data_IF_663252487567
#
_entry.id   IF_663252487567
#
_cell.length_a   1.000
_cell.length_b   1.000
_cell.length_c   1.000
_cell.angle_alpha   90.00
_cell.angle_beta   90.00
_cell.angle_gamma   90.00
#
_symmetry.space_group_name_H-M   'P 1'
#
loop_
_entity.id
_entity.type
_entity.pdbx_description
1 polymer ?
#
# COMPACT_ATOMS: atom_id res chain seq x y z
N UNK A 1 30.29 -42.67 17.03
CA UNK A 1 29.97 -41.68 18.11
C UNK A 1 28.68 -40.82 17.48
N UNK A 2 28.19 -39.86 18.01
CA UNK A 2 26.68 -39.57 17.47
C UNK A 2 27.08 -38.14 16.92
N UNK A 3 25.88 -39.16 15.88
CA UNK A 3 25.98 -37.59 14.38
C UNK A 3 24.65 -36.57 14.95
N UNK A 4 25.34 -35.23 15.60
CA UNK A 4 25.04 -34.11 15.73
C UNK A 4 25.80 -32.93 15.62
N UNK A 5 25.71 -32.00 14.23
CA UNK A 5 24.31 -31.47 14.42
C UNK A 5 23.57 -30.74 12.84
N UNK A 6 23.89 -31.50 11.89
CA UNK A 6 23.60 -31.33 10.62
C UNK A 6 21.82 -31.11 10.14
N UNK A 7 21.31 -30.59 11.19
CA UNK A 7 20.07 -30.17 10.72
C UNK A 7 19.75 -29.33 11.68
N UNK A 8 19.74 -27.67 11.58
CA UNK A 8 19.11 -26.59 11.83
C UNK A 8 17.95 -26.78 11.22
N UNK A 9 16.34 -26.65 12.07
CA UNK A 9 15.53 -26.61 11.27
C UNK A 9 15.30 -24.99 10.81
N UNK A 10 15.85 -24.64 9.04
CA UNK A 10 15.42 -24.04 8.29
C UNK A 10 13.55 -24.20 8.95
N UNK A 11 13.97 -23.56 9.93
CA UNK A 11 12.22 -23.08 10.29
C UNK A 11 11.86 -22.16 9.22
N UNK A 12 11.46 -23.08 7.92
CA UNK A 12 10.66 -22.42 7.17
C UNK A 12 9.48 -21.90 7.42
N UNK A 13 8.80 -20.68 7.80
CA UNK A 13 7.77 -20.24 8.41
C UNK A 13 6.95 -20.27 7.23
N UNK A 14 5.69 -21.41 7.08
CA UNK A 14 5.14 -21.57 5.95
C UNK A 14 4.06 -19.97 5.64
N UNK A 15 4.46 -19.55 4.72
CA UNK A 15 3.47 -18.49 4.70
C UNK A 15 4.28 -16.89 5.11
N UNK A 16 5.04 -16.77 5.49
CA UNK A 16 6.23 -15.54 5.50
C UNK A 16 6.39 -14.81 4.02
N UNK A 17 6.39 -15.91 2.95
CA UNK A 17 6.60 -15.12 1.46
C UNK A 17 5.39 -14.62 0.81
N UNK A 18 4.16 -15.15 1.40
CA UNK A 18 2.50 -14.64 1.17
C UNK A 18 2.67 -13.60 1.86
N UNK A 19 2.63 -13.26 3.03
CA UNK A 19 2.58 -12.35 4.31
C UNK A 19 3.29 -10.95 3.22
N UNK A 20 4.25 -11.40 2.94
CA UNK A 20 5.17 -10.10 2.12
C UNK A 20 4.94 -9.64 1.00
N UNK A 21 4.04 -10.76 0.12
CA UNK A 21 3.31 -10.87 -1.11
C UNK A 21 2.22 -9.77 -0.85
N UNK A 22 1.56 -10.24 0.45
CA UNK A 22 0.39 -9.52 0.37
C UNK A 22 0.92 -7.69 1.08
N UNK A 23 1.86 -7.52 1.78
CA UNK A 23 2.08 -5.94 2.18
C UNK A 23 3.01 -5.73 1.00
N UNK A 24 2.99 -6.38 -0.03
CA UNK A 24 3.61 -5.46 -0.85
C UNK A 24 2.44 -5.27 -2.15
N UNK A 25 1.47 -5.81 -2.20
CA UNK A 25 0.40 -5.82 -3.08
C UNK A 25 -0.45 -4.77 -2.65
N UNK A 26 -0.44 -4.76 -1.23
CA UNK A 26 -1.36 -3.71 -0.67
C UNK A 26 -0.77 -2.26 -0.36
N UNK A 27 0.86 -1.97 -0.23
CA UNK A 27 1.41 -1.25 -0.83
C UNK A 27 1.40 -0.49 -2.31
N UNK A 28 1.60 -1.59 -3.21
CA UNK A 28 1.40 -0.86 -4.46
C UNK A 28 0.15 -0.47 -5.18
N UNK A 29 -0.93 -1.28 -4.19
CA UNK A 29 -2.31 -0.60 -4.72
C UNK A 29 -2.49 0.78 -4.03
N UNK A 30 -2.02 0.70 -3.07
CA UNK A 30 -2.46 2.28 -2.21
C UNK A 30 -1.07 3.19 -2.79
N UNK A 31 -0.39 3.10 -2.87
CA UNK A 31 0.43 3.93 -4.27
C UNK A 31 -0.18 4.31 -5.31
N UNK A 32 -0.62 3.30 -6.03
CA UNK A 32 -0.84 3.84 -7.55
C UNK A 32 -2.53 4.72 -7.78
N UNK A 33 -3.16 4.14 -6.23
CA UNK A 33 -4.72 4.96 -6.64
C UNK A 33 -4.47 6.20 -6.01
N UNK A 34 -3.19 6.90 -5.16
CA UNK A 34 -2.85 7.99 -5.03
C UNK A 34 -2.30 8.74 -5.86
N UNK A 35 -1.47 8.28 -6.76
CA UNK A 35 -0.94 8.64 -7.66
C UNK A 35 -2.30 9.15 -8.69
N UNK A 36 -3.32 8.08 -9.27
CA UNK A 36 -4.53 8.44 -9.68
C UNK A 36 -4.84 9.60 -9.14
N UNK A 37 -5.43 9.64 -8.10
CA UNK A 37 -6.36 10.72 -7.52
C UNK A 37 -5.30 12.23 -8.14
N UNK A 38 -4.24 11.93 -7.20
CA UNK A 38 -3.23 13.41 -7.78
C UNK A 38 -3.29 13.99 -8.89
N UNK A 39 -3.70 12.68 -9.85
CA UNK A 39 -3.36 13.55 -11.41
C UNK A 39 -4.87 13.74 -12.34
N UNK A 40 -5.51 13.55 -11.39
CA UNK A 40 -7.17 13.81 -11.07
C UNK A 40 -7.40 15.17 -10.91
N UNK A 41 -6.77 15.63 -9.60
CA UNK A 41 -7.02 16.68 -9.03
C UNK A 41 -6.29 17.81 -9.76
N UNK A 42 -4.81 17.49 -10.40
CA UNK A 42 -4.42 18.29 -11.18
C UNK A 42 -4.93 18.81 -12.41
N UNK A 43 -5.80 17.88 -13.07
CA UNK A 43 -6.46 17.72 -14.41
C UNK A 43 -7.74 18.48 -13.92
N UNK A 44 -8.00 18.65 -12.79
CA UNK A 44 -9.25 19.41 -12.67
C UNK A 44 -8.98 20.94 -12.12
N UNK A 45 -8.04 21.16 -12.27
CA UNK A 45 -7.33 22.65 -11.57
C UNK A 45 -7.29 23.45 -13.07
N UNK A 46 -6.50 22.62 -14.17
CA UNK A 46 -6.20 23.20 -15.72
C UNK A 46 -7.90 23.01 -15.59
N UNK A 47 -8.70 22.44 -16.05
CA UNK A 47 -10.48 22.25 -16.06
C UNK A 47 -10.82 23.62 -15.29
N UNK A 48 -10.18 23.80 -14.34
CA UNK A 48 -11.08 24.96 -13.55
C UNK A 48 -12.47 24.23 -12.94
N UNK A 49 -12.70 23.24 -12.38
CA UNK A 49 -13.68 22.65 -12.49
C UNK A 49 -13.36 21.82 -11.07
N UNK A 50 -14.07 23.12 -9.77
CA UNK A 50 -14.18 23.46 -8.14
C UNK A 50 -15.10 21.81 -7.97
N UNK A 51 -15.42 21.76 -8.23
CA UNK A 51 -16.37 20.07 -7.62
C UNK A 51 -15.79 19.22 -7.93
N UNK A 52 -15.29 18.72 -9.08
CA UNK A 52 -14.27 17.62 -9.15
C UNK A 52 -12.73 17.20 -8.43
N UNK A 53 -12.15 18.94 -8.11
CA UNK A 53 -10.85 19.21 -7.32
C UNK A 53 -11.03 18.87 -5.83
N UNK A 54 -12.73 19.17 -5.42
CA UNK A 54 -12.71 19.18 -3.51
C UNK A 54 -13.28 17.64 -3.63
N UNK A 55 -13.87 16.81 -4.54
CA UNK A 55 -13.96 15.76 -4.59
C UNK A 55 -13.24 14.60 -4.53
N UNK A 56 -11.89 14.44 -5.44
CA UNK A 56 -11.05 13.94 -5.58
C UNK A 56 -10.15 14.40 -4.61
N UNK A 57 -9.60 16.10 -3.91
CA UNK A 57 -9.08 16.16 -2.58
C UNK A 57 -9.66 15.44 -1.54
N UNK A 58 -10.83 15.27 -1.49
CA UNK A 58 -11.57 14.73 -0.26
C UNK A 58 -11.15 13.55 0.36
N UNK A 59 -11.22 12.46 -0.65
CA UNK A 59 -10.84 11.20 -1.39
C UNK A 59 -9.51 10.81 -0.93
N UNK A 60 -8.68 11.27 -1.18
CA UNK A 60 -6.87 11.25 -1.07
C UNK A 60 -6.64 11.78 0.28
N UNK A 61 -7.48 12.77 0.84
CA UNK A 61 -7.41 12.72 2.30
C UNK A 61 -7.94 11.72 3.24
N UNK A 62 -8.74 11.31 3.31
CA UNK A 62 -9.53 9.99 3.47
C UNK A 62 -8.52 8.96 3.76
N UNK A 63 -8.27 8.77 2.44
CA UNK A 63 -6.91 7.80 2.17
C UNK A 63 -5.28 8.26 3.41
N UNK A 64 -4.85 9.51 3.35
CA UNK A 64 -3.90 9.46 4.06
C UNK A 64 -4.17 9.25 5.90
N UNK A 65 -5.55 9.84 6.33
CA UNK A 65 -5.92 9.32 7.32
C UNK A 65 -5.80 7.95 7.36
N UNK A 66 -6.67 7.34 7.18
CA UNK A 66 -6.97 6.02 7.36
C UNK A 66 -5.40 5.20 7.24
N UNK A 67 -4.22 5.61 6.74
CA UNK A 67 -3.13 5.07 6.78
C UNK A 67 -2.17 5.73 7.74
N UNK A 68 -2.60 6.50 8.37
CA UNK A 68 -2.50 7.42 9.61
C UNK A 68 -2.70 6.54 10.81
N UNK A 69 -4.04 6.27 10.80
CA UNK A 69 -4.65 5.22 11.92
C UNK A 69 -3.95 3.99 11.87
N UNK A 70 -3.03 3.16 10.85
CA UNK A 70 -3.05 2.31 10.74
C UNK A 70 -1.68 2.26 11.41
N UNK A 71 -0.88 3.17 11.31
CA UNK A 71 0.37 3.18 12.09
C UNK A 71 0.60 3.29 13.66
#
# INVERSE_FOLDING_TARGET
MKKYLLNSPQSEVPGIDSLFAEMILDKALLTFRKEQLEQKIDQSLRDRNKEEFLRFTEELNQIRKDHEEKM
#
